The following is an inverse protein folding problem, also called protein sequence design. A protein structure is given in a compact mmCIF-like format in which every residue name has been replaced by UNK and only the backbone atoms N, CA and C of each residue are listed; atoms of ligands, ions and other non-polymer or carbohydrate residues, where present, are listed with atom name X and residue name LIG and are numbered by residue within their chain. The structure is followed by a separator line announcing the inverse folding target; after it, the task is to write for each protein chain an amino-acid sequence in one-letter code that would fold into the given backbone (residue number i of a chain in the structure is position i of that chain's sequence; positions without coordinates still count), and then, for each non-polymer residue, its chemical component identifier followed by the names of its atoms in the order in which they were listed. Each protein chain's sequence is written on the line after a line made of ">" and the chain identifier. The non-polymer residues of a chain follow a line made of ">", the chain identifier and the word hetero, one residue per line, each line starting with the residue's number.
data_IF_632161782563
#
_entry.id   IF_632161782563
#
_cell.length_a   1.000
_cell.length_b   1.000
_cell.length_c   1.000
_cell.angle_alpha   90.00
_cell.angle_beta   90.00
_cell.angle_gamma   90.00
#
_symmetry.space_group_name_H-M   'P 1'
#
loop_
_entity.id
_entity.type
_entity.pdbx_description
1 polymer ?
#
# COMPACT_ATOMS: atom_id res chain seq x y z
N UNK A 1 -7.57 4.57 -6.95
CA UNK A 1 -7.25 4.80 -5.63
C UNK A 1 -5.99 4.20 -5.30
N UNK A 2 -5.82 2.99 -5.87
CA UNK A 2 -5.12 1.70 -5.30
C UNK A 2 -3.67 2.32 -6.25
N UNK A 3 -4.15 2.26 -7.46
CA UNK A 3 -3.11 2.83 -8.01
C UNK A 3 -2.19 4.15 -7.99
N UNK A 4 -2.83 5.16 -7.32
CA UNK A 4 -1.93 6.48 -6.52
C UNK A 4 -0.84 5.82 -5.59
N UNK A 5 -1.54 4.66 -4.65
CA UNK A 5 -0.87 4.47 -3.74
C UNK A 5 -0.05 3.88 -4.04
N UNK A 6 -0.26 2.68 -5.66
CA UNK A 6 1.15 1.76 -5.91
C UNK A 6 1.94 2.94 -6.50
N UNK A 7 1.83 4.09 -6.88
CA UNK A 7 2.47 4.28 -7.93
C UNK A 7 3.14 5.10 -6.81
N UNK A 8 2.87 6.00 -5.63
CA UNK A 8 3.32 6.69 -4.71
C UNK A 8 4.35 5.32 -3.76
N UNK A 9 4.65 4.18 -4.16
CA UNK A 9 5.12 3.26 -3.07
C UNK A 9 6.46 2.74 -4.16
N UNK A 10 5.58 2.40 -5.04
CA UNK A 10 6.85 1.47 -6.21
C UNK A 10 6.55 1.63 -7.30
N UNK A 11 5.49 3.18 -7.82
CA UNK A 11 5.77 3.24 -9.36
C UNK A 11 4.57 2.29 -10.03
N UNK A 12 3.84 1.40 -9.13
CA UNK A 12 2.91 0.63 -9.49
C UNK A 12 3.29 -1.27 -9.99
N UNK A 13 4.91 -1.05 -9.85
CA UNK A 13 5.41 -2.79 -10.09
C UNK A 13 5.12 -3.47 -8.70
N UNK A 14 4.76 -4.75 -9.16
CA UNK A 14 4.54 -6.09 -8.42
C UNK A 14 5.77 -6.78 -7.78
N UNK A 15 6.94 -6.44 -8.71
CA UNK A 15 8.12 -6.93 -8.43
C UNK A 15 9.51 -6.49 -7.43
N UNK A 16 8.45 -5.13 -7.34
CA UNK A 16 9.31 -3.77 -6.22
C UNK A 16 9.68 -4.70 -5.27
N UNK A 17 10.84 -4.19 -4.19
CA UNK A 17 10.91 -4.35 -2.94
C UNK A 17 12.09 -3.50 -2.12
N UNK A 18 11.92 -3.16 -1.16
CA UNK A 18 13.16 -1.94 -0.84
C UNK A 18 14.72 -1.94 -1.00
N UNK A 19 14.93 -0.46 -1.51
CA UNK A 19 15.60 0.13 -2.52
C UNK A 19 16.10 -0.31 -3.49
N UNK A 20 15.01 -0.99 -4.27
CA UNK A 20 14.94 -1.76 -6.00
C UNK A 20 13.61 -1.73 -6.44
N UNK A 21 12.68 -0.73 -6.56
CA UNK A 21 11.64 -0.34 -6.86
C UNK A 21 11.12 -1.26 -8.59
N UNK A 22 12.47 -1.27 -9.03
CA UNK A 22 12.76 -1.33 -10.73
C UNK A 22 13.07 -3.12 -11.37
N UNK A 23 12.64 -3.63 -10.02
CA UNK A 23 13.85 -5.26 -9.95
C UNK A 23 13.06 -6.09 -11.05
N UNK A 24 13.40 -7.14 -11.52
CA UNK A 24 12.60 -8.20 -12.50
C UNK A 24 14.10 -9.23 -12.64
N UNK A 25 14.81 -9.21 -11.45
CA UNK A 25 15.40 -10.28 -11.98
C UNK A 25 14.83 -11.81 -10.89
N UNK A 26 13.33 -11.50 -10.33
CA UNK A 26 13.20 -12.29 -9.16
C UNK A 26 11.56 -12.24 -9.85
N UNK A 27 10.86 -13.10 -9.95
CA UNK A 27 9.32 -12.93 -10.49
C UNK A 27 8.66 -12.83 -8.93
N UNK A 28 8.29 -12.14 -8.15
CA UNK A 28 7.43 -12.27 -6.80
C UNK A 28 5.88 -12.84 -6.74
N UNK A 29 5.75 -13.16 -8.25
CA UNK A 29 4.25 -13.95 -8.19
C UNK A 29 4.45 -15.68 -8.02
N UNK A 30 5.40 -15.48 -8.73
CA UNK A 30 5.93 -17.48 -8.03
C UNK A 30 6.08 -17.60 -7.34
N UNK A 31 6.38 -16.83 -5.79
CA UNK A 31 7.23 -17.10 -4.69
C UNK A 31 5.31 -17.42 -3.89
N UNK A 32 6.05 -18.32 -3.31
CA UNK A 32 4.68 -18.51 -2.02
C UNK A 32 5.24 -17.63 -0.68
N UNK A 33 4.16 -16.93 -0.35
CA UNK A 33 4.24 -16.32 1.54
C UNK A 33 5.69 -16.79 2.14
N UNK A 34 5.63 -17.44 2.62
CA UNK A 34 6.75 -18.50 3.13
C UNK A 34 7.94 -17.68 2.40
N UNK A 35 7.83 -18.19 0.68
CA UNK A 35 9.45 -17.50 0.31
C UNK A 35 9.68 -16.44 0.59
N UNK A 36 8.35 -15.44 0.28
CA UNK A 36 8.36 -13.77 0.03
C UNK A 36 8.71 -12.97 1.53
N UNK A 37 8.44 -14.07 2.91
CA UNK A 37 8.80 -13.86 4.28
C UNK A 37 10.35 -13.93 4.35
N UNK A 38 10.77 -15.29 3.76
CA UNK A 38 12.38 -15.38 3.67
C UNK A 38 13.35 -14.31 2.99
N UNK A 39 12.52 -13.69 2.18
CA UNK A 39 13.14 -13.00 1.21
C UNK A 39 13.00 -11.57 1.73
N UNK A 40 11.76 -11.13 2.60
CA UNK A 40 11.87 -10.28 3.76
C UNK A 40 12.93 -10.10 4.73
N UNK A 41 13.20 -11.46 5.42
CA UNK A 41 14.31 -11.56 6.13
C UNK A 41 16.27 -10.82 5.54
N UNK A 42 15.73 -11.23 4.76
CA UNK A 42 17.41 -11.27 3.96
C UNK A 42 16.92 -9.88 3.12
N UNK A 43 16.05 -9.28 2.86
CA UNK A 43 16.21 -8.18 2.61
C UNK A 43 16.56 -6.90 3.74
N UNK A 44 16.11 -7.29 4.82
CA UNK A 44 16.24 -6.61 6.31
C UNK A 44 17.37 -7.02 6.52
N UNK A 45 18.62 -7.95 6.40
CA UNK A 45 19.64 -7.91 6.65
C UNK A 45 20.63 -7.63 5.48
N UNK A 46 20.26 -7.21 4.24
CA UNK A 46 20.55 -7.06 2.96
C UNK A 46 21.24 -5.46 2.74
N UNK A 47 19.81 -4.88 3.06
CA UNK A 47 19.40 -3.52 3.04
C UNK A 47 18.90 -2.65 3.82
N UNK A 48 18.73 -3.43 5.01
CA UNK A 48 17.97 -2.71 6.08
C UNK A 48 16.64 -2.48 5.84
N UNK A 49 15.48 -3.05 5.91
CA UNK A 49 13.95 -2.96 5.48
C UNK A 49 13.26 -3.91 5.16
N UNK A 50 12.18 -4.08 4.90
CA UNK A 50 11.34 -5.69 4.58
C UNK A 50 10.16 -5.03 3.58
N UNK A 51 10.05 -3.89 3.16
CA UNK A 51 8.85 -3.50 1.97
C UNK A 51 9.41 -4.17 0.73
N UNK A 52 7.88 -4.60 0.31
CA UNK A 52 7.74 -5.61 -0.93
C UNK A 52 6.63 -5.73 -1.67
N UNK A 53 6.51 -5.63 -3.04
CA UNK A 53 5.89 -5.64 -3.69
C UNK A 53 5.18 -4.38 -3.90
N UNK A 54 3.89 -4.34 -4.88
CA UNK A 54 3.21 -2.91 -5.20
C UNK A 54 2.81 -2.05 -4.44
N UNK A 55 2.72 -2.85 -2.90
CA UNK A 55 2.06 -1.89 -1.76
C UNK A 55 3.19 -1.63 -0.60
N UNK A 56 4.66 -2.14 -0.92
CA UNK A 56 5.54 -1.88 0.07
C UNK A 56 5.35 -2.58 0.98
N UNK A 57 4.49 -3.43 1.30
CA UNK A 57 4.06 -4.24 2.68
C UNK A 57 5.49 -4.98 3.05
N UNK A 58 5.46 -4.62 4.66
CA UNK A 58 6.25 -5.09 5.51
C UNK A 58 6.31 -6.29 5.84
N UNK A 59 7.10 -7.06 6.15
CA UNK A 59 7.02 -8.35 7.13
C UNK A 59 5.56 -8.36 8.06
N UNK A 60 5.65 -7.97 9.06
CA UNK A 60 4.91 -7.89 10.33
C UNK A 60 3.91 -7.57 9.93
N UNK A 61 3.14 -6.83 8.26
CA UNK A 61 1.81 -6.33 8.06
C UNK A 61 1.67 -7.70 7.35
N UNK A 62 2.73 -8.09 6.55
CA UNK A 62 2.49 -9.56 5.79
C UNK A 62 1.60 -10.52 6.54
N UNK A 63 2.63 -10.65 7.88
CA UNK A 63 1.53 -11.87 8.50
C UNK A 63 0.75 -11.64 9.43
N UNK A 64 0.00 -10.34 9.92
CA UNK A 64 -1.17 -9.94 9.99
C UNK A 64 -2.37 -9.78 9.36
N UNK A 65 -2.12 -10.10 7.81
CA UNK A 65 -3.05 -9.90 6.75
C UNK A 65 -3.10 -11.37 6.61
N UNK A 66 -1.83 -12.32 6.55
CA UNK A 66 -1.72 -13.52 6.30
C UNK A 66 -2.85 -14.83 6.66
N UNK A 67 -2.61 -13.83 8.49
CA UNK A 67 -3.66 -14.60 9.79
C UNK A 67 -4.91 -14.36 9.34
N UNK A 68 -5.57 -13.04 9.31
CA UNK A 68 -6.72 -12.42 8.99
C UNK A 68 -7.30 -12.94 7.53
N UNK A 69 -6.26 -13.33 6.79
CA UNK A 69 -7.15 -13.73 5.26
C UNK A 69 -7.00 -15.27 5.57
N UNK A 70 -6.59 -15.87 6.36
CA UNK A 70 -7.03 -17.03 6.54
C UNK A 70 -6.07 -18.34 5.52
N UNK A 71 -4.64 -17.17 5.82
CA UNK A 71 -3.88 -18.23 4.19
C UNK A 71 -2.25 -19.06 5.20
N UNK A 72 -2.35 -19.70 4.51
CA UNK A 72 -1.64 -21.40 4.76
C UNK A 72 0.32 -20.92 4.72
N UNK A 73 0.74 -20.06 4.13
CA UNK A 73 1.74 -19.70 3.40
C UNK A 73 2.11 -20.09 2.22
N UNK A 74 1.31 -21.21 1.46
CA UNK A 74 1.73 -21.63 0.74
C UNK A 74 1.21 -20.96 -1.02
N UNK A 75 0.13 -20.08 -1.06
CA UNK A 75 -0.35 -19.32 -1.49
C UNK A 75 0.98 -18.23 -2.25
N UNK A 76 0.65 -18.45 -3.49
CA UNK A 76 1.67 -17.53 -4.26
C UNK A 76 1.25 -15.99 -4.55
N UNK A 77 2.26 -15.32 -4.34
CA UNK A 77 2.41 -13.60 -3.70
C UNK A 77 1.76 -12.57 -5.17
N UNK A 78 1.04 -13.81 -6.02
CA UNK A 78 0.24 -12.58 -7.24
C UNK A 78 -0.10 -11.23 -7.20
N UNK A 79 -0.02 -10.66 -7.91
CA UNK A 79 -0.31 -9.24 -8.38
C UNK A 79 -2.22 -9.18 -7.70
N UNK A 80 -2.71 -10.13 -7.79
CA UNK A 80 -4.49 -10.26 -7.07
C UNK A 80 -4.50 -10.44 -5.52
N UNK A 81 -3.63 -11.27 -4.83
CA UNK A 81 -3.05 -11.42 -3.46
C UNK A 81 -2.88 -9.92 -3.04
N UNK A 82 -1.73 -9.49 -3.78
CA UNK A 82 -0.95 -8.17 -3.27
C UNK A 82 -2.61 -6.85 -3.63
N UNK A 83 -3.35 -7.00 -4.36
CA UNK A 83 -4.35 -6.19 -4.49
C UNK A 83 -5.47 -6.15 -3.36
N UNK A 84 -5.55 -7.91 -3.27
CA UNK A 84 -6.39 -7.74 -1.78
C UNK A 84 -5.80 -7.36 -0.67
N UNK A 85 -4.36 -7.36 -0.32
CA UNK A 85 -3.54 -7.25 0.61
C UNK A 85 -3.83 -5.73 0.82
N UNK A 86 -3.52 -4.69 0.15
CA UNK A 86 -3.70 -3.45 -0.13
C UNK A 86 -5.19 -3.18 0.17
N UNK A 87 -6.47 -3.28 -0.61
CA UNK A 87 -7.73 -3.14 -0.53
C UNK A 87 -7.78 -3.16 1.34
N UNK A 88 -7.74 -4.42 2.40
CA UNK A 88 -7.74 -4.60 3.76
C UNK A 88 -7.33 -3.25 4.16
N UNK A 89 -5.54 -3.51 3.60
CA UNK A 89 -4.87 -2.15 4.34
C UNK A 89 -6.00 -1.49 4.43
N UNK A 90 -6.13 -0.75 3.22
CA UNK A 90 -7.25 0.68 3.31
C UNK A 90 -8.30 0.76 3.42
N UNK A 91 -9.22 -0.50 3.52
CA UNK A 91 -9.86 -0.85 4.39
C UNK A 91 -9.45 -0.79 6.28
N UNK A 92 -9.11 -1.00 6.94
CA UNK A 92 -8.22 -0.36 8.37
C UNK A 92 -8.07 0.71 8.34
N UNK A 93 -7.65 1.84 7.16
CA UNK A 93 -6.90 3.03 6.90
C UNK A 93 -8.66 3.76 7.05
N UNK A 94 -9.83 3.18 7.25
CA UNK A 94 -11.09 3.49 7.29
C UNK A 94 -11.80 3.75 5.98
N UNK A 95 -11.47 3.29 4.59
CA UNK A 95 -12.22 3.57 3.85
C UNK A 95 -13.80 3.28 3.82
N UNK A 96 -14.20 2.33 4.23
CA UNK A 96 -15.92 2.41 4.60
C UNK A 96 -16.46 3.37 5.44
N UNK A 97 -15.94 3.90 6.03
CA UNK A 97 -16.26 5.06 6.98
C UNK A 97 -16.14 6.65 6.29
N UNK A 98 -15.05 6.71 5.34
CA UNK A 98 -14.74 7.60 4.21
C UNK A 98 -15.84 7.34 3.13
N UNK A 99 -15.65 6.77 2.80
CA UNK A 99 -17.10 6.24 2.11
C UNK A 99 -18.90 6.91 2.30
N UNK A 100 -19.07 6.28 3.32
CA UNK A 100 -20.35 6.84 3.60
C UNK A 100 -20.32 8.50 4.83
N UNK A 101 -18.91 8.65 4.22
CA UNK A 101 -18.87 10.40 5.10
C UNK A 101 -19.21 10.91 6.23
N UNK A 102 -18.38 9.69 7.15
CA UNK A 102 -18.37 9.53 8.81
C UNK A 102 -17.14 10.33 8.59
N UNK A 103 -15.63 10.28 7.92
CA UNK A 103 -14.65 10.98 7.81
C UNK A 103 -14.48 11.68 6.75
N UNK A 104 -13.68 12.93 6.19
CA UNK A 104 -13.80 13.75 5.31
C UNK A 104 -12.50 12.96 4.86
N UNK A 105 -12.32 13.59 3.60
CA UNK A 105 -11.08 13.22 2.44
C UNK A 105 -9.21 13.42 3.43
N UNK A 106 -9.34 14.41 3.81
CA UNK A 106 -8.18 14.80 5.19
C UNK A 106 -7.99 14.13 5.89
N UNK A 107 -8.83 13.27 6.56
CA UNK A 107 -8.81 12.67 7.62
C UNK A 107 -8.98 11.16 7.00
N UNK A 108 -9.40 10.82 5.81
CA UNK A 108 -8.97 9.64 5.18
C UNK A 108 -7.37 9.64 4.82
N UNK A 109 -7.27 10.32 4.11
CA UNK A 109 -5.89 10.40 3.77
C UNK A 109 -4.59 10.49 5.12
N UNK A 110 -4.77 11.58 5.76
CA UNK A 110 -4.13 10.99 6.76
C UNK A 110 -3.80 9.78 7.58
N UNK A 111 -5.10 9.36 7.39
CA UNK A 111 -4.96 7.63 7.89
C UNK A 111 -4.34 6.23 6.75
N UNK A 112 -4.54 7.15 5.88
CA UNK A 112 -3.06 6.26 4.64
C UNK A 112 -2.27 6.55 4.07
N UNK A 113 -1.80 7.51 5.03
CA UNK A 113 -0.30 8.13 4.87
C UNK A 113 0.42 7.65 6.53
N UNK A 114 -0.42 7.07 7.14
CA UNK A 114 0.18 6.29 7.71
C UNK A 114 0.27 4.49 8.11
N UNK A 115 -0.33 4.42 6.54
CA UNK A 115 0.44 2.84 6.10
C UNK A 115 1.04 3.18 4.94
N UNK A 116 1.16 4.02 4.44
CA UNK A 116 2.25 4.32 2.68
C UNK A 116 3.00 5.66 2.99
N UNK A 117 4.10 5.27 3.09
CA UNK A 117 5.02 6.51 3.51
C UNK A 117 5.09 7.43 2.15
N UNK A 118 4.58 6.96 1.17
CA UNK A 118 5.09 7.81 0.35
C UNK A 118 3.42 8.76 -0.17
N UNK A 119 2.89 8.69 0.72
CA UNK A 119 1.59 9.40 0.79
C UNK A 119 1.94 10.82 1.78
N UNK A 120 1.68 11.96 0.95
CA UNK A 120 1.52 13.00 2.22
C UNK A 120 0.49 12.88 2.71
N UNK A 121 0.96 13.53 4.35
CA UNK A 121 -0.19 13.30 5.39
C UNK A 121 -0.84 14.53 5.47
N UNK A 122 -0.27 15.96 4.71
CA UNK A 122 -1.24 16.73 4.40
C UNK A 122 -1.07 17.70 3.22
N UNK A 123 -1.46 18.94 3.25
CA UNK A 123 -1.15 20.15 2.23
C UNK A 123 0.69 20.38 2.44
N UNK A 124 0.99 19.61 3.01
CA UNK A 124 2.31 19.97 3.33
C UNK A 124 3.39 19.40 2.21
N UNK A 125 2.57 18.17 1.41
CA UNK A 125 3.40 17.49 1.11
C UNK A 125 4.56 16.89 1.90
N UNK A 126 4.18 16.67 3.19
CA UNK A 126 5.44 15.51 3.90
C UNK A 126 4.61 14.41 4.27
N UNK A 127 5.64 13.31 4.10
CA UNK A 127 4.93 12.04 4.78
C UNK A 127 4.56 12.20 6.40
N UNK A 128 4.14 11.44 6.36
CA UNK A 128 3.80 11.05 7.81
C UNK A 128 5.32 10.52 8.52
N UNK A 129 6.02 10.15 7.88
CA UNK A 129 7.25 9.54 8.67
C UNK A 129 8.39 10.46 7.82
N UNK A 130 8.05 11.39 7.69
CA UNK A 130 8.84 12.23 7.45
C UNK A 130 10.51 12.36 8.36
N UNK A 131 11.95 12.26 7.68
CA UNK A 131 12.73 12.41 9.02
C UNK A 131 13.51 11.54 9.25
N UNK A 132 12.03 9.97 9.19
CA UNK A 132 12.65 8.36 9.38
C UNK A 132 13.16 7.70 8.22
N UNK A 133 14.50 7.20 8.25
CA UNK A 133 14.73 6.27 7.30
C UNK A 133 14.42 6.69 5.54
N UNK A 134 14.91 8.31 5.67
CA UNK A 134 15.05 8.47 4.11
C UNK A 134 13.35 9.00 3.69
N UNK A 135 12.63 8.22 4.56
CA UNK A 135 11.27 8.44 3.91
C UNK A 135 10.87 9.86 3.78
N UNK A 136 9.65 10.16 2.10
CA UNK A 136 9.06 11.31 1.85
C UNK A 136 8.22 10.89 1.05
N UNK A 137 6.76 11.95 1.20
CA UNK A 137 6.30 11.62 0.08
C UNK A 137 6.71 11.79 -1.67
N UNK A 138 6.08 11.08 -2.34
CA UNK A 138 6.25 10.74 -3.49
C UNK A 138 5.58 11.31 -4.47
N UNK A 139 4.26 11.69 -4.14
CA UNK A 139 3.21 12.10 -4.64
C UNK A 139 2.23 13.59 -4.27
N UNK A 140 1.34 14.38 -4.74
CA UNK A 140 1.41 15.38 -4.19
C UNK A 140 -0.09 15.16 -3.28
N UNK A 141 -0.18 16.12 -2.27
CA UNK A 141 -1.55 16.03 -1.57
C UNK A 141 -2.78 16.38 -2.21
N UNK A 142 -2.22 17.07 -3.08
CA UNK A 142 -3.55 17.99 -4.57
C UNK A 142 -3.98 16.23 -5.22
N UNK A 143 -2.97 15.75 -5.64
CA UNK A 143 -3.08 14.28 -6.69
C UNK A 143 -4.20 13.41 -5.68
N UNK A 144 -3.86 13.03 -4.53
CA UNK A 144 -4.59 12.09 -3.65
C UNK A 144 -5.95 12.28 -3.48
N UNK A 145 -6.09 14.18 -3.23
CA UNK A 145 -7.34 14.59 -2.92
C UNK A 145 -8.61 14.49 -4.60
N UNK A 146 -7.54 14.60 -5.51
CA UNK A 146 -8.47 14.44 -6.91
C UNK A 146 -8.69 12.63 -6.61
N UNK A 147 -8.02 12.10 -6.51
CA UNK A 147 -8.05 10.69 -6.32
C UNK A 147 -9.57 10.33 -5.88
N UNK A 148 -9.44 10.96 -4.22
CA UNK A 148 -10.14 10.55 -3.69
C UNK A 148 -11.71 11.21 -4.27
N UNK A 149 -11.90 12.16 -4.20
CA UNK A 149 -12.67 12.59 -4.55
C UNK A 149 -13.67 12.11 -6.12
N UNK A 150 -12.61 11.63 -7.06
CA UNK A 150 -13.45 10.25 -8.27
C UNK A 150 -13.70 9.35 -7.70
N UNK A 151 -12.95 8.78 -7.02
CA UNK A 151 -13.25 7.41 -5.85
C UNK A 151 -14.85 8.00 -5.76
N UNK A 152 -15.15 8.20 -4.93
CA UNK A 152 -16.42 9.24 -4.39
C UNK A 152 -17.67 9.50 -5.41
N UNK A 153 -17.02 9.96 -6.28
CA UNK A 153 -17.75 10.60 -7.58
C UNK A 153 -18.75 9.33 -8.15
N UNK A 154 -17.29 8.29 -8.96
CA UNK A 154 -18.39 6.93 -9.44
C UNK A 154 -19.07 6.40 -8.45
N UNK A 155 -18.73 6.18 -7.10
CA UNK A 155 -19.05 5.42 -6.34
C UNK A 155 -20.94 5.83 -6.02
N UNK A 156 -21.33 6.66 -6.11
CA UNK A 156 -22.80 8.06 -6.40
C UNK A 156 -23.36 7.24 -7.70
N UNK A 157 -23.21 7.29 -8.78
CA UNK A 157 -23.76 6.57 -10.43
C UNK A 157 -24.33 5.53 -10.13
N UNK A 158 -24.19 4.53 -9.71
CA UNK A 158 -24.87 3.65 -9.26
C UNK A 158 -26.07 3.46 -8.44
N UNK A 159 -26.73 4.13 -8.32
CA UNK A 159 -27.54 4.27 -6.86
C UNK A 159 -28.96 5.32 -7.31
N UNK A 160 -28.67 5.29 -8.65
CA UNK A 160 -30.02 6.10 -9.04
C UNK A 160 -30.48 5.19 -10.44
N UNK A 161 -31.36 4.29 -10.38
CA UNK A 161 -31.91 3.41 -11.35
C UNK A 161 -33.08 2.69 -10.77
#
# INVERSE_FOLDING_TARGET
>A
MLDIIANAESGGNYNAWYGNAGQNAVDLSTLTLDRIRDLQKDLVKTRGGSPIGRYQILDDTLDRLAVRMGLSGSEPFTPELQDRMGLLLMRDAGFNAWQRGSIDDATFNYRLSKVWAGLPMDASNQSYYEGKAGNRATVDYAVVMDGLRRLKGSGTVERGS
#
